data_IF_097178907909
#
_entry.id   IF_097178907909
#
_cell.length_a   1.000
_cell.length_b   1.000
_cell.length_c   1.000
_cell.angle_alpha   90.00
_cell.angle_beta   90.00
_cell.angle_gamma   90.00
#
_symmetry.space_group_name_H-M   'P 1'
#
loop_
_entity.id
_entity.type
_entity.pdbx_description
1 polymer ?
#
# COMPACT_ATOMS: atom_id res chain seq x y z
N UNK A 1 12.88 -13.42 -7.62
CA UNK A 1 12.05 -11.87 -7.20
C UNK A 1 10.96 -11.92 -7.43
N UNK A 2 9.63 -12.20 -6.43
CA UNK A 2 8.05 -12.48 -7.13
C UNK A 2 7.77 -11.19 -7.30
N UNK A 3 7.16 -11.55 -8.08
CA UNK A 3 6.21 -10.03 -9.39
C UNK A 3 5.17 -10.46 -9.57
N UNK A 4 4.13 -9.79 -9.69
CA UNK A 4 2.45 -9.67 -10.57
C UNK A 4 2.98 -9.12 -11.93
N UNK A 5 2.03 -9.55 -12.53
CA UNK A 5 2.18 -8.84 -14.10
C UNK A 5 1.40 -7.39 -14.28
N UNK A 6 1.77 -6.39 -14.67
CA UNK A 6 1.62 -5.36 -14.72
C UNK A 6 -0.21 -5.09 -15.10
N UNK A 7 -0.48 -6.36 -16.04
CA UNK A 7 -1.88 -6.27 -16.09
C UNK A 7 -2.82 -6.43 -15.46
N UNK A 8 -2.38 -7.80 -14.73
CA UNK A 8 -2.89 -8.34 -13.35
C UNK A 8 -3.36 -7.09 -12.53
N UNK A 9 -2.00 -6.68 -12.13
CA UNK A 9 -2.24 -5.41 -10.94
C UNK A 9 -3.16 -4.37 -11.52
N UNK A 10 -2.90 -3.83 -12.51
CA UNK A 10 -3.93 -2.82 -13.04
C UNK A 10 -5.60 -3.14 -13.16
N UNK A 11 -5.70 -4.57 -13.30
CA UNK A 11 -7.16 -4.97 -13.38
C UNK A 11 -7.65 -5.44 -12.00
N UNK A 12 -6.54 -5.20 -10.94
CA UNK A 12 -6.55 -5.28 -8.98
C UNK A 12 -6.80 -4.04 -8.91
N UNK A 13 -6.58 -3.26 -9.40
CA UNK A 13 -6.55 -1.55 -9.35
C UNK A 13 -8.36 -1.26 -9.54
N UNK A 14 -8.63 -1.67 -11.17
CA UNK A 14 -9.71 -1.54 -11.51
C UNK A 14 -11.04 -2.33 -10.98
N UNK A 15 -10.99 -3.52 -9.95
CA UNK A 15 -12.03 -4.31 -9.35
C UNK A 15 -12.07 -3.67 -8.18
N UNK A 16 -11.00 -3.08 -7.50
CA UNK A 16 -10.83 -2.67 -5.99
C UNK A 16 -10.94 -1.56 -5.73
N UNK A 17 -10.63 -0.42 -6.78
CA UNK A 17 -10.54 1.11 -6.89
C UNK A 17 -11.76 1.30 -5.94
N UNK A 18 -12.94 1.10 -7.10
CA UNK A 18 -14.40 1.72 -6.98
C UNK A 18 -14.87 1.79 -5.06
N UNK A 19 -13.68 1.01 -4.53
CA UNK A 19 -14.36 0.52 -2.96
C UNK A 19 -13.54 1.65 -2.18
N UNK A 20 -12.44 1.92 -2.81
CA UNK A 20 -11.86 3.06 -2.27
C UNK A 20 -12.79 4.27 -1.16
N UNK A 21 -12.01 4.74 0.13
CA UNK A 21 -13.36 6.23 0.21
C UNK A 21 -12.20 6.86 -0.14
N UNK A 22 -12.23 7.84 -1.14
CA UNK A 22 -11.28 8.43 -1.29
C UNK A 22 -11.69 10.27 -1.27
N UNK A 23 -11.35 11.44 -0.87
CA UNK A 23 -11.51 12.70 -0.88
C UNK A 23 -12.35 12.81 -2.26
N UNK A 24 -13.31 13.78 -2.30
CA UNK A 24 -14.12 14.42 -3.26
C UNK A 24 -13.79 14.65 -4.47
N UNK A 25 -13.16 14.47 -5.77
CA UNK A 25 -12.95 14.85 -6.98
C UNK A 25 -11.55 13.53 -7.27
N UNK A 26 -11.21 12.97 -6.40
CA UNK A 26 -10.04 11.96 -6.29
C UNK A 26 -10.93 10.52 -7.23
N UNK A 27 -10.60 10.12 -7.93
CA UNK A 27 -10.85 8.68 -8.37
C UNK A 27 -9.70 7.42 -7.59
N UNK A 28 -10.64 6.27 -6.98
CA UNK A 28 -9.63 5.32 -6.23
C UNK A 28 -9.15 4.17 -7.36
N UNK A 29 -9.51 4.15 -8.31
CA UNK A 29 -9.06 3.48 -9.12
C UNK A 29 -7.54 3.83 -9.57
N UNK A 30 -7.65 5.22 -9.73
CA UNK A 30 -6.26 5.97 -10.24
C UNK A 30 -5.33 6.18 -9.09
N UNK A 31 -5.73 6.36 -7.65
CA UNK A 31 -5.03 6.04 -6.35
C UNK A 31 -3.69 4.55 -6.38
N UNK A 32 -5.21 4.32 -6.62
CA UNK A 32 -4.29 2.38 -5.87
C UNK A 32 -3.13 2.33 -6.97
N UNK A 33 -3.59 2.93 -8.60
CA UNK A 33 -2.67 2.19 -9.65
C UNK A 33 -1.24 3.06 -9.26
N UNK A 34 -1.53 4.37 -8.61
CA UNK A 34 -0.49 5.53 -8.20
C UNK A 34 0.52 5.10 -7.49
N UNK A 35 0.08 4.23 -6.04
CA UNK A 35 0.40 3.75 -4.98
C UNK A 35 1.16 2.55 -5.74
N UNK A 36 0.87 1.50 -6.59
CA UNK A 36 1.39 0.32 -6.76
C UNK A 36 2.70 0.77 -7.48
N UNK A 37 2.35 1.68 -8.56
CA UNK A 37 3.19 2.32 -9.29
C UNK A 37 4.74 3.26 -8.54
N UNK A 38 4.09 3.70 -7.47
CA UNK A 38 5.68 4.17 -6.73
C UNK A 38 5.94 2.96 -5.42
N UNK A 39 5.16 2.42 -4.96
CA UNK A 39 5.82 1.17 -3.99
C UNK A 39 6.29 -0.06 -4.96
N UNK A 40 6.00 -0.15 -6.02
CA UNK A 40 6.58 -1.60 -6.77
C UNK A 40 6.85 -1.56 -8.19
N UNK A 41 6.57 -0.76 -8.57
CA UNK A 41 6.81 -0.20 -9.99
C UNK A 41 6.05 -0.92 -10.70
N UNK A 42 4.95 -0.75 -10.01
CA UNK A 42 3.42 -1.43 -10.52
C UNK A 42 3.73 -3.46 -10.92
N UNK A 43 3.87 -3.35 -9.95
CA UNK A 43 4.01 -5.10 -10.02
C UNK A 43 5.47 -5.44 -10.29
N UNK A 44 6.70 -5.11 -10.34
CA UNK A 44 7.78 -5.55 -10.47
C UNK A 44 8.77 -5.91 -9.72
N UNK A 45 8.22 -5.14 -8.40
CA UNK A 45 9.40 -5.17 -7.32
C UNK A 45 8.24 -5.67 -5.96
N UNK A 46 7.22 -6.81 -5.70
CA UNK A 46 6.50 -7.06 -4.82
C UNK A 46 6.92 -7.90 -4.31
N UNK A 47 8.46 -8.54 -3.70
CA UNK A 47 9.04 -9.16 -2.90
C UNK A 47 8.67 -8.83 -1.41
N UNK A 48 9.39 -9.56 -0.15
CA UNK A 48 8.97 -8.88 0.88
C UNK A 48 10.15 -8.25 1.04
N UNK A 49 10.14 -6.68 1.34
CA UNK A 49 11.02 -6.01 1.66
C UNK A 49 10.91 -5.45 3.01
N UNK A 50 12.28 -5.90 3.65
CA UNK A 50 12.69 -6.05 5.39
C UNK A 50 12.59 -4.82 5.68
N UNK A 51 11.91 -4.17 6.84
CA UNK A 51 12.01 -3.22 7.42
C UNK A 51 12.12 -3.05 8.91
N UNK A 52 13.47 -2.41 9.25
CA UNK A 52 14.27 -2.13 10.52
C UNK A 52 13.30 -2.06 11.66
N UNK A 53 12.72 -1.11 11.14
CA UNK A 53 11.71 -0.36 12.61
C UNK A 53 10.55 -1.71 13.28
N UNK A 54 10.41 -2.39 11.98
CA UNK A 54 9.88 -3.24 12.72
C UNK A 54 10.46 -4.95 13.28
N UNK A 55 11.31 -4.91 13.03
CA UNK A 55 12.39 -6.31 13.09
C UNK A 55 12.81 -5.84 14.67
N UNK A 56 13.06 -7.22 15.42
CA UNK A 56 13.59 -7.30 16.83
C UNK A 56 14.49 -5.78 17.09
N UNK A 57 14.38 -5.37 17.94
CA UNK A 57 15.10 -3.47 18.27
C UNK A 57 14.42 -2.58 17.64
N UNK A 58 13.69 -2.28 16.91
CA UNK A 58 13.27 -1.46 15.81
C UNK A 58 12.20 -1.11 17.22
N UNK A 59 11.68 0.37 16.70
CA UNK A 59 10.95 0.99 17.38
C UNK A 59 9.07 0.87 17.17
N UNK A 60 8.78 0.02 16.48
CA UNK A 60 7.72 -0.43 16.34
C UNK A 60 7.37 -1.71 16.38
N UNK A 61 8.61 -2.38 16.46
CA UNK A 61 8.58 -3.91 17.23
C UNK A 61 8.59 -3.75 18.78
N UNK A 62 9.59 -2.69 19.34
CA UNK A 62 9.24 -2.54 21.02
C UNK A 62 8.29 -1.77 21.41
N UNK A 63 7.62 -1.16 20.81
CA UNK A 63 6.04 -0.46 21.27
C UNK A 63 4.77 -1.44 20.55
N UNK A 64 4.84 -2.43 20.14
CA UNK A 64 3.69 -3.42 19.93
C UNK A 64 3.66 -4.40 19.95
N UNK A 65 3.05 -5.40 21.11
CA UNK A 65 2.93 -7.18 21.34
C UNK A 65 2.84 -7.63 20.19
N UNK A 66 1.10 -7.01 19.09
CA UNK A 66 0.97 -7.83 17.61
C UNK A 66 2.21 -7.88 16.58
N UNK A 67 2.97 -6.31 16.31
CA UNK A 67 4.15 -6.68 15.82
C UNK A 67 5.43 -7.98 16.44
N UNK A 68 5.71 -7.54 17.82
CA UNK A 68 6.31 -9.01 18.38
C UNK A 68 5.84 -10.47 17.93
N UNK A 69 4.43 -10.49 17.69
CA UNK A 69 4.07 -11.98 17.33
C UNK A 69 4.51 -12.24 16.17
N UNK A 70 4.16 -11.31 15.36
CA UNK A 70 4.64 -11.67 13.87
C UNK A 70 6.08 -11.92 13.47
N UNK A 71 6.84 -11.01 14.28
CA UNK A 71 8.31 -11.17 14.15
C UNK A 71 8.94 -12.86 14.94
N UNK A 72 8.26 -13.16 16.14
CA UNK A 72 8.25 -14.27 16.56
C UNK A 72 7.65 -15.52 15.60
N UNK A 73 6.55 -15.06 15.09
CA UNK A 73 6.23 -16.41 13.97
C UNK A 73 7.01 -16.87 13.23
N UNK A 74 7.22 -15.68 12.00
CA UNK A 74 7.53 -15.32 11.33
C UNK A 74 8.91 -15.05 10.45
N UNK A 75 10.12 -14.75 11.86
CA UNK A 75 10.92 -14.00 11.75
C UNK A 75 11.18 -12.70 10.89
N UNK A 76 12.23 -12.88 9.53
CA UNK A 76 12.35 -11.57 9.18
C UNK A 76 11.00 -11.02 8.29
N UNK A 77 10.50 -12.28 7.91
CA UNK A 77 9.17 -11.65 7.13
C UNK A 77 8.11 -10.95 8.31
N UNK A 78 8.06 -11.43 9.54
CA UNK A 78 6.86 -10.44 10.13
C UNK A 78 7.48 -9.42 9.96
N UNK A 79 8.75 -8.53 9.82
CA UNK A 79 9.12 -7.37 9.88
C UNK A 79 9.19 -7.02 8.18
N UNK A 80 8.42 -7.49 7.48
CA UNK A 80 8.30 -7.08 5.81
C UNK A 80 7.11 -6.74 5.49
N UNK A 81 7.22 -5.72 4.19
CA UNK A 81 6.02 -5.59 3.73
C UNK A 81 6.14 -6.18 2.26
N UNK A 82 4.37 -6.21 1.72
CA UNK A 82 4.56 -7.52 0.68
C UNK A 82 3.86 -6.60 -0.29
N UNK A 83 3.97 -7.16 -1.62
CA UNK A 83 2.95 -6.76 -3.08
C UNK A 83 2.71 -5.80 -3.22
N UNK A 84 2.09 -5.67 -4.80
CA UNK A 84 1.68 -4.40 -5.54
C UNK A 84 2.34 -2.82 -4.37
N UNK A 85 1.59 -2.65 -3.53
CA UNK A 85 1.17 -1.82 -2.23
C UNK A 85 2.20 -1.58 -1.44
N UNK A 86 3.41 -2.94 -0.47
CA UNK A 86 4.08 -2.63 -0.34
C UNK A 86 3.58 -2.64 1.43
N UNK A 87 2.94 -2.72 1.31
CA UNK A 87 2.22 -2.93 3.02
C UNK A 87 2.81 -4.09 4.10
N UNK A 88 3.00 -3.32 5.12
CA UNK A 88 3.73 -4.36 6.33
C UNK A 88 2.64 -5.96 6.51
N UNK A 89 3.64 -6.45 7.25
CA UNK A 89 2.24 -7.72 7.10
C UNK A 89 1.25 -7.67 8.42
N UNK A 90 1.90 -6.76 9.79
CA UNK A 90 0.71 -6.56 10.39
C UNK A 90 -0.23 -5.68 9.84
N UNK A 91 -0.43 -5.03 8.70
CA UNK A 91 -1.63 -4.23 8.12
C UNK A 91 -2.81 -5.35 7.49
N UNK A 92 -2.44 -7.13 7.21
CA UNK A 92 -2.94 -8.00 6.62
C UNK A 92 -3.38 -8.94 7.83
N UNK A 93 -4.08 -8.99 8.39
CA UNK A 93 -4.59 -9.29 9.47
C UNK A 93 -5.63 -10.93 8.90
N UNK A 94 -5.08 -11.52 9.46
CA UNK A 94 -5.06 -13.17 9.09
C UNK A 94 -4.57 -14.39 7.49
N UNK A 95 -3.73 -12.82 7.46
CA UNK A 95 -2.46 -13.39 6.02
C UNK A 95 -1.72 -14.06 6.39
N UNK A 96 -1.02 -15.18 6.02
CA UNK A 96 0.47 -15.55 5.82
C UNK A 96 1.47 -14.61 4.95
N UNK A 97 2.97 -14.40 4.88
CA UNK A 97 3.72 -14.09 4.32
C UNK A 97 3.48 -14.55 2.73
N UNK A 98 3.35 -16.50 2.71
CA UNK A 98 3.61 -17.07 1.61
C UNK A 98 2.12 -16.40 0.65
N UNK A 99 1.11 -16.57 1.51
CA UNK A 99 -0.09 -15.94 1.04
C UNK A 99 -0.09 -15.04 -0.07
N UNK A 100 0.72 -13.72 1.05
CA UNK A 100 0.67 -12.48 0.19
C UNK A 100 1.74 -12.28 -1.08
N UNK A 101 2.65 -13.05 -1.19
CA UNK A 101 3.45 -13.41 -2.21
C UNK A 101 3.05 -13.99 -3.66
N UNK A 102 1.90 -14.33 -3.53
CA UNK A 102 1.23 -15.23 -4.81
C UNK A 102 -0.18 -14.99 -4.71
N UNK A 103 -0.52 -14.35 -3.63
CA UNK A 103 -2.14 -13.96 -3.90
C UNK A 103 -2.33 -12.32 -4.26
N UNK A 104 -2.26 -11.87 -5.51
CA UNK A 104 -2.73 -10.29 -5.23
C UNK A 104 -4.16 -9.65 -5.02
N UNK A 105 -5.48 -10.83 -5.12
CA UNK A 105 -6.38 -9.97 -4.83
C UNK A 105 -6.46 -10.33 -3.10
N UNK A 106 -5.53 -10.91 -2.24
CA UNK A 106 -5.81 -10.86 -0.94
C UNK A 106 -4.59 -9.31 -0.63
N UNK A 107 -4.07 -9.29 -1.53
CA UNK A 107 -2.66 -8.05 -1.39
C UNK A 107 -3.53 -6.65 -1.73
N UNK A 108 -4.50 -6.82 -2.83
CA UNK A 108 -5.43 -5.62 -2.89
C UNK A 108 -6.74 -5.14 -2.38
N UNK A 109 -7.29 -6.85 -1.16
CA UNK A 109 -7.94 -6.12 -0.28
C UNK A 109 -7.16 -5.66 1.08
N UNK A 110 -6.01 -6.07 1.59
CA UNK A 110 -5.45 -5.32 2.67
C UNK A 110 -4.83 -3.82 2.19
N UNK A 111 -4.91 -3.67 0.80
CA UNK A 111 -4.80 -2.67 0.56
C UNK A 111 -5.73 -1.48 0.88
N UNK A 112 -6.76 -2.13 0.27
CA UNK A 112 -8.19 -1.07 0.45
C UNK A 112 -8.70 -1.24 2.32
N UNK A 113 -8.70 -2.24 2.25
CA UNK A 113 -8.84 -1.98 3.98
C UNK A 113 -8.10 -1.41 5.35
N UNK A 114 -6.88 -1.30 4.71
CA UNK A 114 -5.45 -0.28 5.12
C UNK A 114 -5.79 0.85 4.93
N UNK A 115 -5.99 1.73 3.36
CA UNK A 115 -6.06 2.51 2.65
C UNK A 115 -7.57 3.59 3.41
N UNK A 116 -8.66 2.87 3.24
CA UNK A 116 -9.87 2.83 4.54
C UNK A 116 -9.52 3.21 5.63
N UNK A 117 -9.05 2.77 6.42
CA UNK A 117 -8.95 2.88 7.28
C UNK A 117 -8.16 4.25 7.57
N UNK A 118 -7.18 4.41 7.11
CA UNK A 118 -6.50 5.97 7.57
C UNK A 118 -6.93 6.87 6.59
N UNK A 119 -8.39 6.61 5.42
CA UNK A 119 -9.16 7.64 5.02
C UNK A 119 -9.90 8.29 6.54
N UNK A 120 -10.60 7.33 6.89
CA UNK A 120 -11.23 7.30 8.31
C UNK A 120 -10.56 8.07 9.61
N UNK A 121 -9.02 7.60 9.56
CA UNK A 121 -8.48 8.27 10.78
C UNK A 121 -8.18 9.97 10.74
N UNK A 122 -7.49 9.71 9.16
CA UNK A 122 -6.96 10.85 9.00
C UNK A 122 -7.57 12.49 8.28
N UNK A 123 -8.88 11.85 8.01
CA UNK A 123 -9.18 12.88 7.09
C UNK A 123 -8.91 12.96 5.72
N UNK A 124 -8.05 12.87 5.05
CA UNK A 124 -6.99 13.47 3.71
C UNK A 124 -7.69 14.17 2.58
N UNK A 125 -7.56 15.24 2.73
CA UNK A 125 -8.54 16.11 1.67
C UNK A 125 -8.27 16.50 0.03
N UNK A 126 -6.83 15.96 -0.02
CA UNK A 126 -5.91 15.77 -1.30
C UNK A 126 -4.98 14.56 -0.94
N UNK A 127 -4.24 14.55 -2.93
CA UNK A 127 -3.60 13.55 -2.63
C UNK A 127 -2.49 13.38 -2.59
N UNK A 128 -2.38 15.07 -2.06
CA UNK A 128 -0.74 15.13 -1.29
C UNK A 128 -0.37 14.51 0.41
N UNK A 129 -1.63 14.99 1.26
CA UNK A 129 -2.34 14.17 2.45
C UNK A 129 -1.87 12.74 2.17
N UNK A 130 -2.72 12.24 1.58
CA UNK A 130 -2.77 10.83 0.82
C UNK A 130 -1.56 10.07 1.12
N UNK A 131 -0.67 10.82 0.42
CA UNK A 131 0.94 10.58 0.20
C UNK A 131 1.67 10.80 1.16
N UNK A 132 1.44 11.73 2.34
CA UNK A 132 2.07 11.66 3.59
C UNK A 132 1.58 10.65 4.46
N UNK A 133 0.15 10.34 4.62
CA UNK A 133 -0.34 9.39 5.36
C UNK A 133 0.08 8.23 5.14
N UNK A 134 0.37 8.18 3.55
CA UNK A 134 0.70 6.81 3.45
C UNK A 134 2.21 5.97 3.72
N UNK A 135 3.11 6.89 3.59
CA UNK A 135 4.81 7.05 3.27
C UNK A 135 4.86 6.99 4.99
N UNK A 136 4.42 7.73 6.05
CA UNK A 136 4.41 8.26 7.19
C UNK A 136 3.69 7.64 8.24
N UNK A 137 2.55 7.67 7.66
CA UNK A 137 1.63 7.34 8.69
C UNK A 137 0.84 7.84 8.95
N UNK A 138 0.88 9.85 9.20
CA UNK A 138 0.48 10.51 9.32
C UNK A 138 0.85 12.01 8.77
N UNK A 139 0.19 12.99 9.13
CA UNK A 139 -0.13 14.28 8.11
C UNK A 139 0.86 14.91 9.00
N UNK A 140 1.84 16.02 8.11
CA UNK A 140 2.58 17.37 8.81
C UNK A 140 2.81 18.18 7.58
N UNK A 141 3.03 19.90 8.59
CA UNK A 141 2.94 20.69 7.71
C UNK A 141 4.75 21.13 7.18
N UNK A 142 5.25 20.02 7.20
CA UNK A 142 6.43 20.21 7.47
C UNK A 142 7.01 18.59 6.74
N UNK A 143 6.96 18.06 5.49
CA UNK A 143 7.53 17.06 5.36
C UNK A 143 8.59 16.85 5.17
N UNK A 144 9.53 15.67 5.55
CA UNK A 144 11.15 15.68 5.16
C UNK A 144 11.19 15.43 3.61
N UNK A 145 11.93 15.87 2.92
CA UNK A 145 12.25 15.82 1.93
C UNK A 145 12.37 15.12 0.61
N UNK A 146 12.39 13.16 1.51
CA UNK A 146 11.86 12.19 0.53
C UNK A 146 10.92 12.45 0.85
N UNK A 147 9.76 12.28 1.52
CA UNK A 147 8.24 12.26 1.28
C UNK A 147 7.75 13.62 0.88
N UNK A 148 8.32 14.34 0.24
CA UNK A 148 7.94 15.25 -0.62
C UNK A 148 7.95 14.97 -2.28
N UNK A 149 9.09 14.41 -2.74
CA UNK A 149 9.50 13.44 -3.29
C UNK A 149 8.38 12.42 -4.02
N UNK A 150 8.27 11.65 -2.41
CA UNK A 150 7.32 10.67 -2.67
C UNK A 150 5.50 11.43 -3.30
N UNK A 151 5.24 12.10 -2.92
CA UNK A 151 4.07 12.79 -2.99
C UNK A 151 4.05 13.56 -4.37
N UNK A 152 5.18 13.83 -4.73
CA UNK A 152 5.48 14.17 -6.37
C UNK A 152 5.09 13.10 -7.19
N UNK A 153 5.41 12.44 -7.17
CA UNK A 153 6.17 11.00 -8.00
C UNK A 153 4.68 10.38 -7.62
N UNK A 154 3.73 10.36 -6.47
CA UNK A 154 2.49 10.03 -6.83
C UNK A 154 1.65 10.55 -7.70
N UNK A 155 1.75 11.98 -7.69
CA UNK A 155 0.84 12.96 -8.43
C UNK A 155 1.09 12.72 -10.03
N UNK A 156 2.18 12.55 -10.24
CA UNK A 156 2.80 12.38 -11.83
C UNK A 156 2.09 11.26 -11.87
N UNK A 157 2.06 9.82 -10.89
CA UNK A 157 1.55 8.47 -11.67
C UNK A 157 0.16 8.73 -11.53
N UNK A 158 -0.21 9.56 -10.98
CA UNK A 158 -1.58 9.30 -10.52
C UNK A 158 -2.32 10.67 -11.87
N UNK A 159 -1.59 11.65 -12.35
CA UNK A 159 -1.78 12.04 -13.53
C UNK A 159 -2.01 11.15 -14.86
N UNK A 160 -1.13 10.53 -14.95
CA UNK A 160 -0.88 9.30 -15.86
C UNK A 160 -1.55 8.51 -16.02
N UNK A 161 -2.26 7.68 -14.46
CA UNK A 161 -3.07 6.39 -14.85
C UNK A 161 -4.02 6.90 -15.53
N UNK A 162 -4.74 6.07 -16.86
CA UNK A 162 -5.85 5.32 -17.61
C UNK A 162 -6.63 4.78 -16.43
N UNK A 163 -7.97 5.17 -16.63
CA UNK A 163 -8.88 4.19 -16.28
C UNK A 163 -9.00 2.96 -17.38
N UNK A 164 -8.85 2.14 -16.83
CA UNK A 164 -9.21 0.65 -17.91
C UNK A 164 -10.24 0.82 -18.31
N UNK A 165 -11.03 0.18 -19.64
CA UNK A 165 -12.37 0.52 -19.87
C UNK A 165 -13.27 -0.75 -19.07
N UNK A 166 -14.22 -0.32 -18.60
CA UNK A 166 -14.78 -1.30 -17.69
C UNK A 166 -15.51 -1.99 -18.58
N UNK A 167 -14.75 -3.25 -18.43
CA UNK A 167 -15.39 -4.43 -19.75
C UNK A 167 -16.94 -4.92 -19.02
N UNK A 168 -17.87 -4.49 -20.01
CA UNK A 168 -19.26 -4.45 -19.55
C UNK A 168 -19.38 -6.00 -19.57
N UNK A 169 -19.64 -6.06 -18.00
CA UNK A 169 -20.00 -7.70 -17.94
C UNK A 169 -21.85 -7.72 -18.89
N UNK A 170 -22.13 -8.16 -19.07
CA UNK A 170 -23.27 -7.77 -20.37
C UNK A 170 -23.60 -9.61 -19.69
#
# INVERSE_FOLDING_TARGET
MNSFPKIDVLAACAKYGPVLKVPTGLDGERIMASLASNESSTGNDCGPRHEPAYDVGGSVWASSPAQRALVAQYGRLGASSFGPWQLMLINYPGFSPAELEINLDDCARGCVSHFNSYVAHFEPKNLVEIGQIWNLGHKTVNPPAGVIRYCSDLQKAYDSAVKQPTSGVS
#
